data_IF_675285653757
#
_entry.id   IF_675285653757
#
_cell.length_a   1.000
_cell.length_b   1.000
_cell.length_c   1.000
_cell.angle_alpha   90.00
_cell.angle_beta   90.00
_cell.angle_gamma   90.00
#
_symmetry.space_group_name_H-M   'P 1'
#
loop_
_entity.id
_entity.type
_entity.pdbx_description
1 polymer ?
#
# COMPACT_ATOMS: atom_id res chain seq x y z
N UNK A 1 -10.84 21.38 -1.01
CA UNK A 1 -9.77 20.08 -1.83
C UNK A 1 -9.61 19.04 -0.97
N UNK A 2 -9.44 17.48 -2.09
CA UNK A 2 -9.32 16.38 -2.26
C UNK A 2 -8.09 16.11 -1.50
N UNK A 3 -8.06 15.22 -0.36
CA UNK A 3 -6.76 15.04 0.27
C UNK A 3 -5.81 14.60 -0.77
N UNK A 4 -4.72 14.68 -0.99
CA UNK A 4 -3.53 14.36 -2.07
C UNK A 4 -2.56 13.43 -1.32
N UNK A 5 -2.24 13.62 -0.62
CA UNK A 5 -1.19 13.42 0.78
C UNK A 5 -1.18 11.69 0.74
N UNK A 6 -2.65 11.35 1.03
CA UNK A 6 -2.62 9.63 1.40
C UNK A 6 -2.99 9.27 0.08
N UNK A 7 -3.27 9.56 -1.26
CA UNK A 7 -3.80 9.52 -2.72
C UNK A 7 -2.46 8.16 -3.06
N UNK A 8 -3.07 6.92 -2.97
CA UNK A 8 -2.53 5.97 -3.73
C UNK A 8 -3.09 5.75 -5.43
N UNK A 9 -2.36 4.35 -6.16
CA UNK A 9 -2.57 3.56 -7.15
C UNK A 9 -1.55 2.54 -6.04
N UNK A 10 -2.69 1.64 -6.07
CA UNK A 10 -2.28 0.19 -6.07
C UNK A 10 -2.40 -0.87 -7.24
N UNK A 11 -1.09 -1.51 -7.26
CA UNK A 11 -0.45 -2.69 -8.13
C UNK A 11 -0.41 -3.56 -7.91
N UNK A 12 -0.53 -4.40 -8.37
CA UNK A 12 -0.24 -6.31 -8.70
C UNK A 12 1.09 -6.70 -9.59
N UNK A 13 1.86 -7.67 -9.11
CA UNK A 13 2.64 -7.83 -10.19
C UNK A 13 1.84 -8.99 -10.77
N UNK A 14 1.73 -9.67 -12.46
CA UNK A 14 0.68 -10.18 -12.99
C UNK A 14 2.20 -11.53 -13.47
N UNK A 15 1.62 -12.55 -13.95
CA UNK A 15 2.36 -13.86 -14.50
C UNK A 15 3.23 -13.36 -15.50
N UNK A 16 3.15 -12.32 -16.38
CA UNK A 16 4.41 -12.12 -17.42
C UNK A 16 4.93 -10.44 -16.96
N UNK A 17 4.88 -10.55 -15.18
CA UNK A 17 6.07 -9.74 -14.75
C UNK A 17 6.05 -8.06 -14.90
N UNK A 18 4.22 -7.87 -15.14
CA UNK A 18 3.27 -6.94 -15.70
C UNK A 18 3.15 -5.88 -13.72
N UNK A 19 2.90 -5.06 -13.69
CA UNK A 19 1.92 -3.84 -12.74
C UNK A 19 0.85 -3.88 -13.41
N UNK A 20 -0.31 -4.66 -12.63
CA UNK A 20 -1.61 -4.40 -12.98
C UNK A 20 -2.27 -3.48 -12.08
N UNK A 21 -2.76 -2.23 -12.87
CA UNK A 21 -3.33 -1.17 -11.78
C UNK A 21 -4.75 -1.70 -11.18
N UNK A 22 -4.79 -2.16 -9.94
CA UNK A 22 -5.57 -2.69 -9.00
C UNK A 22 -6.86 -1.44 -8.72
N UNK A 23 -6.47 0.22 -8.89
CA UNK A 23 -7.64 1.05 -8.52
C UNK A 23 -6.84 2.52 -7.66
N UNK A 24 -7.32 3.59 -8.07
CA UNK A 24 -6.89 4.69 -7.05
C UNK A 24 -7.31 4.73 -5.67
N UNK A 25 -7.19 4.85 -4.66
CA UNK A 25 -7.76 5.10 -2.81
C UNK A 25 -6.63 6.09 -2.09
N UNK A 26 -6.99 5.68 -1.01
CA UNK A 26 -6.64 6.37 -0.20
C UNK A 26 -5.94 5.55 0.66
N UNK A 27 -4.92 5.36 0.92
CA UNK A 27 -3.90 4.84 1.93
C UNK A 27 -3.89 5.26 3.69
N UNK A 28 -4.45 4.29 4.13
CA UNK A 28 -4.12 4.81 5.87
C UNK A 28 -3.55 3.23 6.85
N UNK A 29 -2.95 3.67 7.55
CA UNK A 29 -2.73 2.41 9.08
C UNK A 29 -3.37 2.11 9.99
N UNK A 30 -3.85 1.28 10.40
CA UNK A 30 -4.30 1.06 11.33
C UNK A 30 -4.41 -0.42 11.54
N UNK A 31 -4.47 -0.80 13.52
CA UNK A 31 -4.80 -2.02 14.34
C UNK A 31 -6.25 -3.14 13.36
N UNK A 32 -5.90 -4.09 13.06
CA UNK A 32 -6.67 -4.88 12.64
C UNK A 32 -6.80 -5.72 13.43
N UNK A 33 -8.29 -6.32 13.98
CA UNK A 33 -8.51 -7.43 14.98
C UNK A 33 -8.06 -8.84 14.14
N UNK A 34 -8.53 -9.25 12.92
CA UNK A 34 -8.73 -10.34 12.47
C UNK A 34 -7.38 -10.67 11.90
N UNK A 35 -6.30 -9.90 12.21
CA UNK A 35 -5.24 -10.03 11.44
C UNK A 35 -4.14 -9.60 12.65
N UNK A 36 -4.77 -9.30 13.45
CA UNK A 36 -4.08 -9.22 14.72
C UNK A 36 -2.61 -8.24 14.56
N UNK A 37 -2.78 -7.20 14.15
CA UNK A 37 -1.77 -6.35 13.76
C UNK A 37 -1.80 -5.01 13.02
N UNK A 38 -0.92 -4.64 13.31
CA UNK A 38 -1.06 -2.99 12.84
C UNK A 38 -1.21 -3.66 10.96
N UNK A 39 -1.72 -2.80 10.15
CA UNK A 39 -2.23 -3.05 8.58
C UNK A 39 -2.05 -1.91 7.72
N UNK A 40 -2.18 -2.03 6.75
CA UNK A 40 -2.14 -0.90 5.33
C UNK A 40 -3.54 -1.49 4.86
N UNK A 41 -4.01 -0.44 4.72
CA UNK A 41 -5.50 -0.04 4.24
C UNK A 41 -5.79 0.95 3.38
N UNK A 42 -6.38 -0.02 1.94
CA UNK A 42 -6.14 1.49 0.81
C UNK A 42 -7.97 1.48 0.95
N UNK A 43 -8.58 2.69 0.59
CA UNK A 43 -10.17 2.78 0.17
C UNK A 43 -10.18 3.75 -1.00
N UNK A 44 -10.98 2.56 -1.97
CA UNK A 44 -11.42 3.06 -3.63
C UNK A 44 -11.73 4.39 -3.25
N UNK A 45 -11.24 5.57 -4.24
CA UNK A 45 -12.18 6.76 -4.60
C UNK A 45 -12.93 6.68 -5.24
N UNK A 46 -13.57 5.56 -6.26
CA UNK A 46 -14.48 5.57 -6.48
C UNK A 46 -15.89 5.16 -5.83
N UNK A 47 -15.85 4.46 -4.87
CA UNK A 47 -17.03 4.25 -3.96
C UNK A 47 -16.21 3.52 -3.06
N UNK A 48 -15.37 3.64 -2.25
CA UNK A 48 -15.42 3.94 -0.99
C UNK A 48 -14.93 2.19 -0.50
N UNK A 49 -14.83 1.58 -1.41
CA UNK A 49 -14.40 -0.32 -1.40
C UNK A 49 -13.25 -0.13 -0.82
N UNK A 50 -12.59 -1.70 -0.11
CA UNK A 50 -11.50 -1.59 0.34
C UNK A 50 -10.61 -2.49 -1.12
N UNK A 51 -9.75 -1.83 -1.26
CA UNK A 51 -8.76 -2.23 -2.22
C UNK A 51 -7.46 -3.15 -1.77
N UNK A 52 -7.23 -2.38 -0.86
CA UNK A 52 -6.30 -3.20 0.21
C UNK A 52 -6.14 -3.94 1.40
N UNK A 53 -6.36 -4.38 2.26
CA UNK A 53 -5.83 -4.60 3.62
C UNK A 53 -4.73 -5.85 3.92
N UNK A 54 -3.08 -5.47 4.25
CA UNK A 54 -2.06 -5.60 4.58
C UNK A 54 -1.64 -6.22 5.58
N UNK A 55 -1.39 -6.92 6.39
CA UNK A 55 -0.88 -6.55 7.51
C UNK A 55 0.89 -6.42 7.51
N UNK A 56 1.10 -5.35 8.49
CA UNK A 56 2.61 -4.61 8.52
C UNK A 56 2.76 -6.23 9.63
N UNK A 57 4.34 -7.28 8.54
CA UNK A 57 4.97 -8.12 9.10
C UNK A 57 6.06 -7.66 8.93
N UNK A 58 6.88 -8.03 10.48
CA UNK A 58 8.53 -7.79 10.69
C UNK A 58 9.14 -8.44 9.31
N UNK A 59 8.84 -9.52 9.10
CA UNK A 59 9.41 -10.69 8.16
C UNK A 59 9.71 -10.14 6.43
N UNK A 60 8.43 -9.47 6.40
CA UNK A 60 8.72 -9.15 5.23
C UNK A 60 9.39 -7.05 4.18
N UNK A 61 9.98 -8.23 4.00
CA UNK A 61 11.15 -6.71 3.19
C UNK A 61 10.56 -6.16 2.28
N UNK A 62 9.97 -4.85 2.62
CA UNK A 62 9.57 -3.67 2.14
C UNK A 62 10.28 -2.79 1.58
N UNK A 63 10.22 -2.54 0.31
CA UNK A 63 11.16 -1.24 -0.29
C UNK A 63 10.57 -0.25 -0.46
N UNK A 64 11.24 0.88 -0.38
CA UNK A 64 11.24 2.35 -1.05
C UNK A 64 11.79 2.26 -1.89
N UNK A 65 11.15 2.77 -2.82
CA UNK A 65 11.89 3.14 -4.63
C UNK A 65 11.34 4.58 -4.90
N UNK A 66 12.02 5.36 -5.65
CA UNK A 66 11.75 6.92 -6.09
C UNK A 66 11.23 7.58 -5.33
N UNK A 67 11.76 7.71 -4.05
CA UNK A 67 10.61 8.63 -2.46
C UNK A 67 9.31 8.72 -2.80
N UNK A 68 7.89 8.07 -4.01
CA UNK A 68 7.07 7.85 -4.15
C UNK A 68 6.52 6.06 -4.15
N UNK A 69 7.32 5.27 -4.07
CA UNK A 69 6.94 3.61 -3.76
C UNK A 69 6.82 2.66 -2.69
N UNK A 70 6.27 2.36 -2.40
CA UNK A 70 6.29 1.22 -2.12
C UNK A 70 6.20 -0.03 -2.35
N UNK A 71 7.23 -1.46 -2.25
CA UNK A 71 7.02 -2.68 -2.93
C UNK A 71 7.58 -3.65 -1.67
N UNK A 72 6.49 -4.70 -1.77
CA UNK A 72 6.60 -5.45 -0.94
C UNK A 72 5.98 -6.91 -1.63
N UNK A 73 6.54 -8.37 -1.16
CA UNK A 73 5.93 -9.70 -1.48
C UNK A 73 4.84 -9.80 -0.39
N UNK A 74 3.61 -9.89 -0.68
CA UNK A 74 2.81 -10.58 0.08
C UNK A 74 2.07 -11.97 0.66
N UNK A 75 2.87 -12.39 -0.85
CA UNK A 75 2.64 -14.06 -0.32
C UNK A 75 3.68 -14.29 -1.64
N UNK A 76 3.98 -15.66 -1.77
CA UNK A 76 4.65 -16.32 -2.70
C UNK A 76 3.95 -16.03 -4.15
N UNK A 77 4.55 -15.52 -4.82
CA UNK A 77 4.51 -14.98 -6.41
C UNK A 77 3.33 -14.29 -6.23
N UNK A 78 3.14 -13.24 -4.75
CA UNK A 78 1.69 -12.58 -4.88
C UNK A 78 2.83 -10.76 -4.48
N UNK A 79 3.28 -10.05 -6.10
CA UNK A 79 4.02 -8.38 -5.14
C UNK A 79 2.97 -7.57 -5.59
N UNK A 80 3.04 -6.84 -4.51
CA UNK A 80 2.30 -5.32 -4.76
C UNK A 80 2.97 -4.50 -4.70
N UNK A 81 2.21 -3.13 -4.82
CA UNK A 81 3.64 -1.93 -5.16
C UNK A 81 2.31 -0.84 -4.84
N UNK A 82 2.57 0.34 -3.67
CA UNK A 82 1.31 1.54 -3.63
C UNK A 82 2.48 2.44 -4.42
N UNK A 83 2.06 3.17 -5.22
CA UNK A 83 2.56 4.52 -6.19
C UNK A 83 1.66 5.58 -5.12
N UNK A 84 2.38 6.80 -4.44
CA UNK A 84 2.12 7.62 -4.12
C UNK A 84 1.69 8.90 -5.10
N UNK A 85 1.50 9.58 -4.77
CA UNK A 85 0.95 11.08 -5.65
C UNK A 85 2.16 11.68 -4.78
N UNK A 86 1.93 11.83 -3.37
CA UNK A 86 2.65 12.72 -2.94
C UNK A 86 4.26 12.14 -1.86
N UNK A 87 5.22 12.58 -2.13
CA UNK A 87 6.28 11.92 -1.11
C UNK A 87 5.74 12.24 0.22
N UNK A 88 5.92 13.18 1.01
CA UNK A 88 5.21 12.76 2.38
C UNK A 88 4.03 12.28 3.14
N UNK A 89 3.15 11.68 1.92
CA UNK A 89 2.73 10.63 2.04
C UNK A 89 3.03 9.03 2.26
N UNK A 90 4.10 9.34 1.02
CA UNK A 90 4.94 7.95 1.10
C UNK A 90 5.69 7.95 2.50
N UNK A 91 6.65 9.03 2.60
CA UNK A 91 7.42 9.14 3.89
C UNK A 91 6.65 8.81 5.33
N UNK A 92 5.39 9.31 5.38
CA UNK A 92 4.40 9.06 6.49
C UNK A 92 4.16 7.56 6.89
N UNK A 93 3.69 6.87 5.35
CA UNK A 93 3.62 5.59 5.63
C UNK A 93 5.12 4.62 5.96
N UNK A 94 5.98 4.92 5.29
CA UNK A 94 7.18 4.36 5.38
C UNK A 94 7.51 4.02 7.01
N UNK A 95 7.68 5.25 7.84
CA UNK A 95 7.72 5.63 8.96
C UNK A 95 7.14 4.39 9.55
N UNK A 96 5.75 4.32 9.29
CA UNK A 96 4.59 3.70 10.27
C UNK A 96 5.27 1.59 9.95
N UNK A 97 5.78 1.45 9.02
CA UNK A 97 6.20 0.31 8.48
C UNK A 97 7.32 -0.13 9.29
N UNK A 98 8.17 0.84 9.55
CA UNK A 98 9.42 1.27 9.94
C UNK A 98 9.74 0.78 11.49
N UNK A 99 8.45 0.74 12.26
CA UNK A 99 8.22 1.01 13.32
C UNK A 99 7.74 -0.51 14.32
#
# INVERSE_FOLDING_TARGET
MTDTRRRVKVYTLNEDRQWDDRGTGHVSSGYVERLKGMSLLVRAESDGSLLLESKISPNTAYQKQQDTLIVWSEAENYDLALSFQEKAGCDEIWEKICQ
#
